data_IF_737081789117
#
_entry.id   IF_737081789117
#
_cell.length_a   1.000
_cell.length_b   1.000
_cell.length_c   1.000
_cell.angle_alpha   90.00
_cell.angle_beta   90.00
_cell.angle_gamma   90.00
#
_symmetry.space_group_name_H-M   'P 1'
#
loop_
_entity.id
_entity.type
_entity.pdbx_description
1 polymer ?
#
# COMPACT_ATOMS: atom_id res chain seq x y z
N UNK A 1 -5.79 3.04 -12.83
CA UNK A 1 -5.76 2.17 -11.27
C UNK A 1 -6.30 3.38 -10.12
N UNK A 2 -6.04 4.00 -9.90
CA UNK A 2 -6.36 5.11 -8.96
C UNK A 2 -8.10 5.25 -8.55
N UNK A 3 -8.69 5.65 -9.80
CA UNK A 3 -10.01 5.75 -9.65
C UNK A 3 -10.69 4.40 -9.67
N UNK A 4 -9.87 3.62 -9.84
CA UNK A 4 -11.05 2.25 -9.57
C UNK A 4 -10.60 1.93 -7.87
N UNK A 5 -9.64 2.07 -7.56
CA UNK A 5 -9.26 1.50 -5.98
C UNK A 5 -10.09 2.79 -5.21
N UNK A 6 -10.31 4.18 -5.62
CA UNK A 6 -11.60 4.84 -5.40
C UNK A 6 -12.95 4.11 -5.44
N UNK A 7 -13.66 3.56 -6.43
CA UNK A 7 -14.77 3.01 -7.04
C UNK A 7 -14.62 1.52 -5.65
N UNK A 8 -13.78 0.94 -5.28
CA UNK A 8 -13.48 -0.21 -4.34
C UNK A 8 -14.18 0.47 -3.13
N UNK A 9 -13.58 1.48 -2.46
CA UNK A 9 -13.90 2.32 -1.27
C UNK A 9 -15.32 2.77 -1.62
N UNK A 10 -15.50 3.23 -2.22
CA UNK A 10 -17.18 4.13 -2.60
C UNK A 10 -18.11 2.62 -2.29
N UNK A 11 -17.57 1.47 -2.97
CA UNK A 11 -18.60 0.03 -3.17
C UNK A 11 -18.63 -0.40 -1.43
N UNK A 12 -17.48 -0.60 -1.04
CA UNK A 12 -16.89 -0.36 0.29
C UNK A 12 -18.07 0.27 1.48
N UNK A 13 -17.96 1.18 1.14
CA UNK A 13 -19.13 2.35 2.00
C UNK A 13 -20.63 2.32 1.86
N UNK A 14 -21.05 1.23 0.64
CA UNK A 14 -22.69 1.06 0.31
C UNK A 14 -22.54 -0.66 0.85
N UNK A 15 -21.81 -1.39 0.81
CA UNK A 15 -22.16 -2.47 1.44
C UNK A 15 -20.88 -3.22 2.12
N UNK A 16 -20.63 -2.79 3.29
CA UNK A 16 -19.48 -2.99 4.19
C UNK A 16 -19.31 -4.16 4.74
N UNK A 17 -18.11 -4.66 4.63
CA UNK A 17 -17.45 -6.16 5.38
C UNK A 17 -16.59 -5.97 6.22
N UNK A 18 -16.36 -6.92 6.74
CA UNK A 18 -16.00 -6.75 8.25
C UNK A 18 -14.31 -6.95 7.68
N UNK A 19 -13.57 -5.98 8.57
CA UNK A 19 -11.75 -5.53 8.13
C UNK A 19 -11.11 -5.98 9.14
N UNK A 20 -10.52 -7.32 9.18
CA UNK A 20 -10.03 -8.18 10.50
C UNK A 20 -8.43 -8.29 9.98
N UNK A 21 -8.02 -8.27 8.71
CA UNK A 21 -6.84 -7.96 8.38
C UNK A 21 -6.12 -7.76 6.75
N UNK A 22 -4.74 -7.53 6.72
CA UNK A 22 -5.16 -7.54 5.28
C UNK A 22 -4.93 -8.41 4.17
N UNK A 23 -4.92 -9.63 4.44
CA UNK A 23 -5.16 -10.36 3.48
C UNK A 23 -6.96 -10.53 2.88
N UNK A 24 -7.51 -10.40 3.66
CA UNK A 24 -8.89 -10.63 4.00
C UNK A 24 -9.07 -9.53 2.79
N UNK A 25 -8.46 -8.40 3.21
CA UNK A 25 -8.89 -7.24 2.88
C UNK A 25 -8.17 -7.14 1.14
N UNK A 26 -6.76 -7.74 0.62
CA UNK A 26 -6.17 -8.35 -0.36
C UNK A 26 -7.17 -9.14 -1.74
N UNK A 27 -8.04 -9.53 -0.78
CA UNK A 27 -8.83 -10.98 -1.31
C UNK A 27 -10.21 -9.99 -1.88
N UNK A 28 -10.59 -9.42 -1.02
CA UNK A 28 -11.77 -8.62 -1.49
C UNK A 28 -11.64 -7.50 -2.37
N UNK A 29 -10.50 -6.51 -2.50
CA UNK A 29 -10.43 -6.15 -3.59
C UNK A 29 -9.78 -6.89 -4.45
N UNK A 30 -9.46 -7.92 -4.73
CA UNK A 30 -9.24 -8.81 -6.12
C UNK A 30 -10.73 -9.21 -6.15
N UNK A 31 -11.33 -9.73 -5.81
CA UNK A 31 -12.61 -10.11 -6.28
C UNK A 31 -13.41 -8.94 -6.52
N UNK A 32 -13.26 -7.87 -5.94
CA UNK A 32 -13.87 -6.53 -6.52
C UNK A 32 -13.66 -6.56 -7.88
N UNK A 33 -12.56 -6.23 -8.55
CA UNK A 33 -11.59 -5.81 -9.55
C UNK A 33 -12.30 -7.02 -10.73
N UNK A 34 -12.33 -8.18 -10.29
CA UNK A 34 -12.19 -9.58 -11.24
C UNK A 34 -13.98 -8.97 -11.69
N UNK A 35 -15.14 -8.77 -10.43
CA UNK A 35 -16.43 -8.84 -10.75
C UNK A 35 -16.86 -7.31 -11.42
N UNK A 36 -16.12 -6.33 -11.15
CA UNK A 36 -16.86 -5.03 -11.69
C UNK A 36 -15.61 -4.68 -12.89
N UNK A 37 -14.13 -5.20 -13.24
CA UNK A 37 -13.50 -5.27 -14.32
C UNK A 37 -12.83 -6.04 -15.02
N UNK A 38 -13.92 -7.14 -15.76
CA UNK A 38 -13.62 -7.89 -16.05
C UNK A 38 -12.60 -8.25 -16.97
N UNK A 39 -12.20 -7.11 -18.23
CA UNK A 39 -11.03 -7.03 -18.91
C UNK A 39 -9.79 -7.12 -18.29
N UNK A 40 -9.59 -6.86 -16.79
CA UNK A 40 -8.35 -7.04 -16.00
C UNK A 40 -8.07 -8.17 -15.68
N UNK A 41 -6.93 -8.80 -16.65
CA UNK A 41 -6.33 -10.15 -15.82
C UNK A 41 -5.51 -9.96 -14.32
N UNK A 42 -6.43 -9.85 -13.01
CA UNK A 42 -6.01 -9.72 -12.13
C UNK A 42 -5.11 -10.79 -11.44
N UNK A 43 -4.08 -10.78 -11.05
CA UNK A 43 -3.34 -11.84 -9.88
C UNK A 43 -3.01 -11.60 -8.76
N UNK A 44 -3.38 -12.22 -7.49
CA UNK A 44 -2.85 -11.64 -6.31
C UNK A 44 -1.50 -12.29 -6.14
N UNK A 45 -0.68 -12.15 -5.02
CA UNK A 45 0.60 -12.64 -4.62
C UNK A 45 1.14 -12.83 -5.76
N UNK A 46 1.56 -12.69 -6.35
CA UNK A 46 2.37 -12.44 -8.15
C UNK A 46 3.80 -12.35 -7.86
N UNK A 47 4.32 -13.48 -7.88
CA UNK A 47 6.05 -13.23 -7.70
C UNK A 47 6.68 -12.59 -8.77
N UNK A 48 7.31 -11.88 -8.59
CA UNK A 48 8.75 -11.47 -9.47
C UNK A 48 9.84 -11.99 -9.84
N UNK A 49 9.94 -13.08 -9.94
CA UNK A 49 10.18 -14.16 -11.38
C UNK A 49 9.33 -14.51 -11.91
N UNK A 50 8.24 -14.38 -11.86
CA UNK A 50 7.21 -14.34 -13.30
C UNK A 50 6.83 -12.98 -13.55
N UNK A 51 7.27 -11.74 -13.16
CA UNK A 51 7.78 -10.85 -14.03
C UNK A 51 8.64 -10.57 -14.83
N UNK A 52 10.09 -10.61 -14.12
CA UNK A 52 10.89 -10.60 -14.98
C UNK A 52 11.83 -11.61 -15.34
N UNK A 53 12.68 -11.50 -16.67
CA UNK A 53 13.86 -12.41 -16.69
C UNK A 53 15.21 -11.88 -17.14
N UNK A 54 16.13 -11.74 -16.71
CA UNK A 54 16.49 -11.84 -15.68
C UNK A 54 16.01 -11.40 -14.41
N UNK A 55 15.74 -11.33 -13.24
CA UNK A 55 15.38 -11.21 -11.92
C UNK A 55 16.31 -9.62 -11.67
N UNK A 56 15.65 -8.45 -11.38
CA UNK A 56 16.56 -7.38 -10.90
C UNK A 56 16.48 -7.16 -9.73
N UNK A 57 17.54 -6.36 -9.02
CA UNK A 57 17.34 -6.44 -7.49
C UNK A 57 16.64 -4.95 -7.19
N UNK A 58 15.23 -6.03 -6.65
CA UNK A 58 14.05 -5.10 -6.34
C UNK A 58 13.77 -5.42 -4.43
N UNK A 59 12.71 -4.38 -3.86
CA UNK A 59 13.05 -4.33 -2.97
C UNK A 59 11.45 -5.28 -1.97
N UNK A 60 11.01 -6.03 -3.11
CA UNK A 60 10.10 -7.13 -2.49
C UNK A 60 10.38 -8.03 -3.32
N UNK A 61 9.65 -9.12 -3.31
CA UNK A 61 10.20 -10.84 -4.13
C UNK A 61 8.66 -10.72 -4.91
N UNK A 62 7.87 -10.31 -3.81
CA UNK A 62 6.02 -10.33 -4.54
C UNK A 62 5.28 -9.02 -5.03
N UNK A 63 4.37 -8.94 -5.68
CA UNK A 63 3.72 -7.90 -5.73
C UNK A 63 2.21 -8.42 -5.33
N UNK A 64 1.61 -7.79 -4.34
CA UNK A 64 0.22 -8.00 -3.99
C UNK A 64 -1.27 -7.95 -4.97
N UNK A 65 -0.80 -7.18 -5.39
CA UNK A 65 -1.93 -7.07 -6.83
C UNK A 65 -1.27 -6.85 -8.23
N UNK A 66 -0.92 -7.80 -9.09
CA UNK A 66 -0.75 -7.63 -10.27
C UNK A 66 -1.72 -7.90 -11.14
N UNK A 67 -1.49 -6.41 -12.10
CA UNK A 67 -2.80 -6.87 -13.16
C UNK A 67 -2.26 -6.31 -14.40
N UNK A 68 -2.63 -6.86 -15.34
CA UNK A 68 -2.28 -7.07 -16.93
C UNK A 68 -3.64 -6.28 -17.78
N UNK A 69 -3.85 -5.22 -18.34
CA UNK A 69 -4.57 -4.35 -18.55
C UNK A 69 -4.74 -4.54 -20.07
N UNK A 70 -5.16 -5.03 -21.00
CA UNK A 70 -5.41 -4.87 -22.45
C UNK A 70 -4.39 -6.01 -23.17
N UNK A 71 -3.94 -7.18 -22.29
CA UNK A 71 -2.82 -7.89 -22.46
C UNK A 71 -1.44 -7.41 -22.38
N UNK A 72 -1.50 -5.59 -22.45
CA UNK A 72 0.29 -5.45 -22.81
C UNK A 72 0.49 -3.96 -21.09
N UNK A 73 -0.51 -3.51 -20.89
CA UNK A 73 -0.31 -2.64 -19.66
C UNK A 73 -0.90 -3.50 -18.38
N UNK A 74 1.00 -2.89 -17.64
CA UNK A 74 0.72 -3.28 -16.49
C UNK A 74 1.02 -2.62 -15.41
N UNK A 75 0.17 -3.11 -14.28
CA UNK A 75 -0.23 -2.42 -12.89
C UNK A 75 0.34 -3.04 -11.91
N UNK A 76 0.55 -2.11 -10.74
CA UNK A 76 0.74 -2.93 -9.21
C UNK A 76 0.22 -2.12 -8.36
N UNK A 77 -0.52 -3.13 -7.72
CA UNK A 77 -1.14 -2.05 -5.93
C UNK A 77 -0.80 -3.25 -4.91
N UNK A 78 0.57 -2.52 -4.53
CA UNK A 78 0.90 -2.81 -3.05
C UNK A 78 -0.52 -2.95 -1.82
N UNK A 79 -0.17 -3.16 -1.04
CA UNK A 79 -1.45 -3.22 0.64
C UNK A 79 -0.63 -3.03 2.02
N UNK A 80 -1.00 -2.16 3.00
CA UNK A 80 -0.48 -2.61 4.04
C UNK A 80 -1.89 -2.28 5.22
N UNK A 81 -2.20 -2.64 5.59
CA UNK A 81 -2.78 -3.24 7.33
C UNK A 81 -2.51 -3.70 8.20
N UNK A 82 -1.65 -2.86 8.97
CA UNK A 82 -0.56 -2.80 10.19
C UNK A 82 -2.20 -3.57 10.95
N UNK A 83 -1.34 -5.32 11.69
CA UNK A 83 -1.96 -5.97 12.52
C UNK A 83 -1.55 -5.57 13.89
N UNK A 84 -1.93 -5.57 15.10
CA UNK A 84 -1.51 -5.28 16.17
C UNK A 84 -0.68 -4.12 16.80
N UNK A 85 -2.04 -3.48 18.13
CA UNK A 85 -0.82 -2.39 18.94
C UNK A 85 0.12 -2.00 18.48
N UNK A 86 1.18 -3.14 18.98
CA UNK A 86 2.55 -2.90 19.65
C UNK A 86 3.43 -2.55 18.20
N UNK A 87 3.40 -3.18 17.29
CA UNK A 87 4.26 -3.43 15.86
C UNK A 87 4.13 -2.22 14.74
N UNK A 88 3.36 -1.39 14.94
CA UNK A 88 3.04 -0.27 14.05
C UNK A 88 4.46 0.21 13.36
N UNK A 89 5.28 0.40 13.70
CA UNK A 89 6.49 1.16 13.17
C UNK A 89 6.89 -0.20 11.96
N UNK A 90 7.10 -1.59 12.10
CA UNK A 90 7.69 -2.64 11.36
C UNK A 90 6.09 -2.08 9.71
N UNK A 91 5.49 -2.02 10.11
CA UNK A 91 3.99 -1.94 9.07
C UNK A 91 4.32 -0.54 8.69
N UNK A 92 4.96 0.61 9.43
CA UNK A 92 5.26 1.80 8.36
C UNK A 92 6.81 2.04 7.82
N UNK A 93 7.34 0.72 8.55
CA UNK A 93 8.97 0.67 7.17
C UNK A 93 8.14 0.02 6.19
N UNK A 94 7.41 -1.33 5.90
CA UNK A 94 7.20 -1.68 5.04
C UNK A 94 6.58 -0.93 3.97
N UNK A 95 5.54 0.01 4.42
CA UNK A 95 4.87 0.82 2.97
C UNK A 95 6.20 2.06 2.78
N UNK A 96 7.24 2.22 2.91
CA UNK A 96 8.14 3.06 2.46
C UNK A 96 8.79 2.36 1.75
N UNK A 97 9.71 0.67 2.10
CA UNK A 97 9.85 -0.45 1.55
C UNK A 97 9.07 -0.70 -0.23
N UNK A 98 7.25 -0.55 0.16
CA UNK A 98 6.83 -1.21 -0.92
C UNK A 98 6.91 0.14 -1.77
N UNK A 99 6.63 1.58 -1.74
CA UNK A 99 6.99 2.42 -2.40
C UNK A 99 8.43 2.31 -3.11
N UNK A 100 9.37 2.34 -2.17
CA UNK A 100 10.64 1.83 -3.11
C UNK A 100 10.68 0.71 -3.95
N UNK A 101 9.64 -0.38 -3.99
CA UNK A 101 9.41 -1.08 -4.86
C UNK A 101 8.51 -0.58 -5.99
N UNK A 102 7.52 0.01 -5.65
CA UNK A 102 6.60 0.55 -7.03
C UNK A 102 7.75 1.37 -7.53
N UNK A 103 8.44 2.44 -7.27
CA UNK A 103 9.42 3.19 -7.86
C UNK A 103 10.49 2.51 -8.86
N UNK A 104 10.74 1.03 -8.68
CA UNK A 104 11.82 0.37 -9.29
C UNK A 104 11.00 -0.43 -10.37
N UNK A 105 9.20 -0.65 -9.86
CA UNK A 105 8.69 -0.95 -10.61
C UNK A 105 8.53 0.16 -11.91
N UNK A 106 8.12 1.27 -11.80
CA UNK A 106 7.64 2.47 -12.63
C UNK A 106 8.87 3.06 -13.61
N UNK A 107 9.87 2.32 -12.99
CA UNK A 107 11.13 2.66 -13.84
C UNK A 107 11.31 1.49 -14.50
N UNK A 108 10.32 0.57 -14.90
CA UNK A 108 10.77 -0.63 -15.70
C UNK A 108 9.20 -0.44 -16.30
N UNK A 109 8.39 0.90 -17.09
CA UNK A 109 7.42 0.79 -17.47
C UNK A 109 5.89 0.55 -16.98
N UNK A 110 5.84 0.18 -16.08
CA UNK A 110 4.26 -0.59 -15.23
C UNK A 110 3.51 0.72 -15.47
N UNK A 111 2.53 0.91 -16.08
CA UNK A 111 1.25 1.97 -16.24
C UNK A 111 1.09 2.81 -15.25
N UNK A 112 0.67 1.99 -14.11
CA UNK A 112 0.13 2.55 -12.64
C UNK A 112 1.06 1.76 -11.39
N UNK A 113 1.89 1.60 -10.85
CA UNK A 113 2.00 1.13 -9.31
C UNK A 113 1.65 2.10 -8.23
N UNK A 114 0.71 1.83 -7.34
CA UNK A 114 -0.28 2.15 -6.31
C UNK A 114 0.36 1.74 -4.96
N UNK A 115 0.25 2.68 -4.13
CA UNK A 115 0.61 2.09 -2.79
C UNK A 115 -1.09 2.46 -2.01
N UNK A 116 -1.34 0.79 -0.83
CA UNK A 116 -3.12 1.59 -0.57
C UNK A 116 -2.60 1.07 1.01
N UNK A 117 -3.07 2.23 2.02
CA UNK A 117 -2.92 1.89 3.32
C UNK A 117 -4.14 2.12 4.26
N UNK A 118 -4.21 1.17 5.00
CA UNK A 118 -5.84 0.97 5.64
C UNK A 118 -5.26 0.74 6.99
N UNK A 119 -5.98 1.50 8.02
CA UNK A 119 -5.88 1.21 9.58
C UNK A 119 -7.12 1.93 9.88
N UNK A 120 -7.08 1.44 11.30
CA UNK A 120 -8.13 1.76 12.64
C UNK A 120 -7.41 2.42 13.72
N UNK A 121 -5.87 2.78 13.40
CA UNK A 121 -4.97 2.65 14.40
C UNK A 121 -4.85 4.21 14.88
N UNK A 122 -5.51 4.89 15.22
CA UNK A 122 -5.71 6.70 16.02
C UNK A 122 -4.40 6.89 15.91
N UNK A 123 -2.97 5.78 16.59
CA UNK A 123 -1.70 6.82 17.37
C UNK A 123 -1.07 6.74 15.69
N UNK A 124 -1.07 6.52 14.51
CA UNK A 124 -0.63 6.61 13.51
C UNK A 124 -0.71 7.64 12.85
N UNK A 125 -2.45 8.16 13.05
CA UNK A 125 -2.42 9.53 12.03
C UNK A 125 -2.25 10.84 13.15
N UNK A 126 -2.85 10.47 14.18
CA UNK A 126 -2.45 11.48 15.93
C UNK A 126 -1.29 11.83 16.35
N UNK A 127 -0.48 10.95 15.68
CA UNK A 127 1.10 11.02 16.66
C UNK A 127 1.48 11.86 16.86
N UNK A 128 2.11 12.05 18.15
CA UNK A 128 2.57 12.81 18.99
C UNK A 128 4.05 12.14 18.95
N UNK A 129 4.63 11.31 18.99
CA UNK A 129 5.65 10.14 18.46
C UNK A 129 6.40 10.76 17.50
N UNK A 130 7.73 10.89 17.60
CA UNK A 130 9.07 11.24 16.77
C UNK A 130 9.12 9.68 15.81
N UNK A 131 9.94 10.32 15.01
CA UNK A 131 10.71 8.87 14.03
C UNK A 131 9.42 8.77 12.91
N UNK A 132 9.74 7.24 12.32
CA UNK A 132 8.69 7.19 11.07
C UNK A 132 7.33 7.78 11.17
N UNK A 133 6.85 7.67 12.34
CA UNK A 133 5.47 8.22 12.77
C UNK A 133 5.23 9.95 11.93
N UNK A 134 5.91 10.62 12.27
CA UNK A 134 6.14 12.11 11.57
C UNK A 134 5.49 12.07 9.88
N UNK A 135 6.04 10.72 9.26
CA UNK A 135 5.86 10.89 8.08
C UNK A 135 4.56 10.79 7.48
N UNK A 136 3.57 10.24 8.54
CA UNK A 136 1.98 9.68 8.69
C UNK A 136 0.92 10.45 9.35
N UNK A 137 1.65 11.39 10.31
CA UNK A 137 1.13 11.76 11.42
C UNK A 137 0.07 13.22 10.53
N UNK A 138 -0.64 13.59 11.03
CA UNK A 138 -1.10 14.76 10.79
C UNK A 138 -2.54 14.69 9.59
N UNK A 139 -3.60 16.08 9.01
CA UNK A 139 -4.52 15.54 8.04
C UNK A 139 -4.00 15.05 6.60
N UNK A 140 -2.61 15.16 6.08
CA UNK A 140 -2.20 14.36 5.61
C UNK A 140 -1.04 13.48 5.31
N UNK A 141 -0.48 12.46 4.94
CA UNK A 141 0.71 11.95 4.94
C UNK A 141 1.28 12.30 4.05
N UNK A 142 2.77 12.49 4.56
CA UNK A 142 4.28 12.89 3.44
C UNK A 142 5.09 12.00 3.48
N UNK A 143 5.40 11.30 2.92
CA UNK A 143 6.35 9.88 2.83
C UNK A 143 7.47 10.42 2.25
N UNK A 144 8.47 9.93 2.65
CA UNK A 144 9.86 10.41 1.40
C UNK A 144 10.59 9.32 2.08
N UNK A 145 11.54 9.60 1.92
CA UNK A 145 12.95 8.85 2.35
C UNK A 145 12.95 9.10 3.72
N UNK A 146 12.87 7.84 4.34
CA UNK A 146 13.12 7.37 5.64
C UNK A 146 14.98 7.17 6.27
N UNK A 147 15.16 8.00 6.99
CA UNK A 147 16.81 8.14 7.44
C UNK A 147 16.88 7.29 8.45
N UNK A 148 18.31 6.79 9.29
CA UNK A 148 18.84 5.72 10.39
C UNK A 148 18.18 6.58 11.61
N UNK A 149 17.89 7.83 11.97
CA UNK A 149 17.59 8.53 13.16
C UNK A 149 15.89 8.22 13.27
N UNK A 150 15.45 8.16 12.23
CA UNK A 150 13.72 7.73 12.00
C UNK A 150 13.13 6.06 12.23
N UNK A 151 13.98 5.42 12.16
CA UNK A 151 14.11 3.72 12.03
C UNK A 151 14.10 3.38 13.84
N UNK A 152 13.34 2.50 14.13
CA UNK A 152 13.53 1.92 15.55
C UNK A 152 14.95 1.15 15.81
N UNK A 153 15.18 0.77 16.91
CA UNK A 153 16.45 -0.19 16.60
C UNK A 153 16.64 -1.71 16.42
N UNK A 154 15.01 -2.24 16.60
CA UNK A 154 14.76 -3.44 16.12
C UNK A 154 14.61 -3.69 14.62
N UNK A 155 14.43 -2.59 14.03
CA UNK A 155 14.69 -2.85 12.51
C UNK A 155 15.92 -1.99 11.96
N UNK A 156 16.73 -1.85 12.47
CA UNK A 156 18.23 -1.07 11.83
C UNK A 156 18.88 -2.30 10.95
N UNK A 157 18.61 -3.47 10.93
CA UNK A 157 18.78 -4.77 9.77
C UNK A 157 18.46 -3.63 7.86
N UNK A 158 17.15 -3.46 8.22
CA UNK A 158 16.59 -2.87 7.16
C UNK A 158 17.25 -1.51 6.11
N UNK A 159 17.92 -1.05 7.44
CA UNK A 159 18.34 0.52 7.41
C UNK A 159 17.54 1.48 6.44
N UNK A 160 18.17 2.50 6.06
CA UNK A 160 17.82 3.55 5.40
C UNK A 160 17.00 2.85 4.32
N UNK A 161 15.75 3.36 3.93
CA UNK A 161 15.28 3.53 2.33
C UNK A 161 15.55 4.75 2.12
N UNK A 162 16.29 5.06 0.70
CA UNK A 162 15.97 6.52 -0.06
C UNK A 162 14.78 6.37 -1.25
N UNK A 163 13.78 7.10 -1.15
CA UNK A 163 12.87 7.47 -2.13
C UNK A 163 13.10 8.74 -3.35
N UNK A 164 13.14 8.18 -4.52
CA UNK A 164 13.28 9.00 -5.33
C UNK A 164 12.34 10.32 -5.01
N UNK A 165 11.06 10.15 -4.61
CA UNK A 165 9.96 11.00 -4.74
C UNK A 165 9.61 11.47 -3.05
N UNK A 166 8.84 12.69 -3.01
CA UNK A 166 7.84 12.34 -2.12
C UNK A 166 6.40 12.53 -2.44
N UNK A 167 5.65 11.59 -1.34
CA UNK A 167 4.51 11.20 -1.33
C UNK A 167 3.72 11.62 -0.48
N UNK A 168 2.49 12.90 -1.18
CA UNK A 168 1.35 13.40 -0.04
C UNK A 168 0.07 13.15 -0.72
N UNK A 169 -0.83 12.49 0.49
CA UNK A 169 -2.28 11.76 0.64
C UNK A 169 -3.24 11.91 1.58
N UNK A 170 -4.07 12.75 1.36
CA UNK A 170 -4.83 13.19 2.44
C UNK A 170 -5.59 11.74 2.83
N UNK A 171 -5.75 11.73 4.68
CA UNK A 171 -6.84 10.67 5.16
C UNK A 171 -8.40 10.79 4.75
N UNK A 172 -8.62 9.75 4.38
CA UNK A 172 -10.02 9.28 4.18
C UNK A 172 -10.66 8.08 4.93
N UNK A 173 -11.45 8.90 5.35
CA UNK A 173 -12.56 7.62 6.26
C UNK A 173 -13.20 6.70 6.10
N UNK A 174 -13.29 5.34 6.01
CA UNK A 174 -14.86 4.74 6.27
C UNK A 174 -15.00 3.84 7.25
N UNK A 175 -15.81 3.19 7.42
CA UNK A 175 -16.38 2.53 8.49
C UNK A 175 -16.88 1.04 7.93
N UNK A 176 -16.37 -0.34 8.71
CA UNK A 176 -16.30 -1.58 8.19
C UNK A 176 -17.62 -1.87 8.69
N UNK A 177 -18.55 -3.45 8.71
CA UNK A 177 -19.67 -3.89 8.96
C UNK A 177 -19.88 -3.96 10.36
N UNK A 178 -18.88 -3.44 11.30
CA UNK A 178 -18.74 -3.83 12.61
C UNK A 178 -18.82 -1.96 12.96
N UNK A 179 -19.08 -1.34 12.04
CA UNK A 179 -19.01 0.37 12.54
C UNK A 179 -17.49 0.29 12.78
N UNK A 180 -16.57 0.11 12.90
CA UNK A 180 -15.44 0.36 13.18
C UNK A 180 -14.70 1.57 12.61
N UNK A 181 -14.12 2.71 12.98
CA UNK A 181 -13.23 3.74 12.05
C UNK A 181 -12.09 3.27 11.38
N UNK A 182 -12.16 3.34 10.05
CA UNK A 182 -10.63 3.02 9.49
C UNK A 182 -9.97 4.29 8.49
N UNK A 183 -9.10 4.53 8.83
CA UNK A 183 -8.55 5.46 7.75
C UNK A 183 -7.44 5.23 7.02
N UNK A 184 -7.57 5.29 5.83
CA UNK A 184 -6.89 4.84 4.46
C UNK A 184 -6.21 6.49 3.59
N UNK A 185 -5.20 5.83 2.74
CA UNK A 185 -4.75 6.53 1.85
C UNK A 185 -3.92 5.82 0.82
N UNK A 186 -4.75 6.42 -0.65
CA UNK A 186 -3.77 6.09 -1.44
C UNK A 186 -2.61 6.65 -2.58
N UNK A 187 -1.05 6.65 -3.08
CA UNK A 187 -0.24 7.03 -3.62
C UNK A 187 -0.25 6.38 -4.61
N UNK A 188 -0.18 6.98 -5.80
CA UNK A 188 0.23 6.62 -7.32
C UNK A 188 1.56 7.09 -7.29
N UNK A 189 2.67 6.18 -7.51
CA UNK A 189 3.76 6.28 -7.92
C UNK A 189 4.04 6.95 -9.29
N UNK A 190 4.79 7.99 -9.68
CA UNK A 190 4.53 8.64 -10.81
C UNK A 190 6.06 8.09 -11.56
#
# INVERSE_FOLDING_TARGET
MKEIIQHFFKYFSQSPFELYNESGFRHELGIFLKKYYPELNVKLDYPVSRMFNPIPKLANKEADIFIIESGVQKHVIELKMPKDENASHVDLYRVIQDLKFLEQLKGQEYETCTEVFITKRKNIWESINGGIYKLFAGDSVNLRSVTKDEIQPFLIHGGPIELSGTYKAKWEVIHDAKGDEYRYFLISVK
#
